data_IF_670246973290
#
_entry.id   IF_670246973290
#
_cell.length_a   1.000
_cell.length_b   1.000
_cell.length_c   1.000
_cell.angle_alpha   90.00
_cell.angle_beta   90.00
_cell.angle_gamma   90.00
#
_symmetry.space_group_name_H-M   'P 1'
#
loop_
_entity.id
_entity.type
_entity.pdbx_description
1 polymer ?
#
# COMPACT_ATOMS: atom_id res chain seq x y z
N UNK A 1 -22.20 39.08 -9.32
CA UNK A 1 -20.82 37.87 -9.16
C UNK A 1 -21.20 36.98 -8.68
N UNK A 2 -22.02 35.73 -8.60
CA UNK A 2 -22.26 34.82 -8.46
C UNK A 2 -21.60 33.71 -8.62
N UNK A 3 -20.55 33.01 -7.56
CA UNK A 3 -20.04 31.63 -8.12
C UNK A 3 -19.24 30.74 -6.75
N UNK A 4 -19.17 31.63 -5.54
CA UNK A 4 -18.46 30.67 -4.73
C UNK A 4 -19.16 30.06 -3.52
N UNK A 5 -20.26 30.22 -3.52
CA UNK A 5 -21.65 29.56 -2.30
C UNK A 5 -21.52 28.17 -2.13
N UNK A 6 -21.51 27.08 -3.61
CA UNK A 6 -21.20 26.07 -3.18
C UNK A 6 -20.25 25.32 -2.15
N UNK A 7 -19.04 26.46 -2.47
CA UNK A 7 -18.13 25.53 -1.35
C UNK A 7 -18.16 25.59 0.10
N UNK A 8 -18.90 26.62 0.35
CA UNK A 8 -19.16 26.50 1.87
C UNK A 8 -20.46 25.85 2.57
N UNK A 9 -21.00 25.06 1.30
CA UNK A 9 -21.96 23.87 1.56
C UNK A 9 -22.15 22.80 2.31
N UNK A 10 -20.60 22.70 1.94
CA UNK A 10 -20.06 21.07 2.60
C UNK A 10 -19.78 20.72 4.30
N UNK A 11 -20.65 21.17 4.68
CA UNK A 11 -20.37 21.58 6.21
C UNK A 11 -21.15 20.16 6.76
N UNK A 12 -22.37 19.52 6.25
CA UNK A 12 -22.89 18.17 6.70
C UNK A 12 -23.06 17.54 5.23
N UNK A 13 -21.62 16.38 5.23
CA UNK A 13 -22.04 15.67 4.33
C UNK A 13 -23.32 14.46 4.96
N UNK A 14 -23.88 14.48 4.35
CA UNK A 14 -25.16 13.86 4.77
C UNK A 14 -24.75 11.97 4.96
N UNK A 15 -24.84 10.72 5.50
CA UNK A 15 -24.41 9.44 5.72
C UNK A 15 -24.35 8.90 4.24
N UNK A 16 -25.82 9.41 3.27
CA UNK A 16 -26.03 8.62 1.88
C UNK A 16 -24.70 8.88 1.06
N UNK A 17 -24.18 10.26 1.12
CA UNK A 17 -23.40 10.81 0.11
C UNK A 17 -22.00 10.34 0.13
N UNK A 18 -21.78 9.94 1.83
CA UNK A 18 -20.25 9.28 2.17
C UNK A 18 -20.20 7.78 1.41
N UNK A 19 -21.35 7.33 1.57
CA UNK A 19 -21.26 5.78 0.91
C UNK A 19 -21.55 5.96 -0.32
N UNK A 20 -21.69 6.93 -1.22
CA UNK A 20 -21.43 6.57 -2.55
C UNK A 20 -20.18 7.20 -3.44
N UNK A 21 -19.54 7.94 -2.26
CA UNK A 21 -18.00 7.92 -2.95
C UNK A 21 -17.51 6.87 -2.41
N UNK A 22 -17.51 6.13 -1.26
CA UNK A 22 -16.52 4.65 -1.01
C UNK A 22 -16.94 3.73 -2.27
N UNK A 23 -18.07 3.76 -2.58
CA UNK A 23 -18.55 2.92 -3.63
C UNK A 23 -17.93 3.24 -4.97
N UNK A 24 -17.70 4.51 -5.96
CA UNK A 24 -17.44 5.08 -6.90
C UNK A 24 -16.15 4.63 -6.58
N UNK A 25 -14.93 5.17 -5.55
CA UNK A 25 -14.26 4.74 -5.14
C UNK A 25 -13.23 3.79 -5.44
N UNK A 26 -14.50 2.19 -4.90
CA UNK A 26 -13.87 0.85 -4.69
C UNK A 26 -14.29 0.06 -6.48
N UNK A 27 -15.41 1.27 -7.21
CA UNK A 27 -15.91 0.86 -8.58
C UNK A 27 -14.34 1.31 -9.32
N UNK A 28 -13.78 2.32 -9.17
CA UNK A 28 -12.80 2.16 -10.17
C UNK A 28 -10.93 1.67 -9.90
N UNK A 29 -11.38 1.55 -8.91
CA UNK A 29 -10.06 0.26 -8.66
C UNK A 29 -10.61 -0.96 -9.25
N UNK A 30 -11.84 -1.33 -8.86
CA UNK A 30 -11.84 -2.51 -9.45
C UNK A 30 -11.96 -2.31 -11.03
N UNK A 31 -12.37 -1.39 -11.65
CA UNK A 31 -12.45 -1.16 -13.44
C UNK A 31 -10.63 -1.42 -13.61
N UNK A 32 -9.74 -0.47 -12.76
CA UNK A 32 -8.72 -0.58 -13.08
C UNK A 32 -7.71 -1.94 -13.06
N UNK A 33 -8.46 -2.84 -11.74
CA UNK A 33 -7.35 -3.90 -11.47
C UNK A 33 -8.33 -4.85 -12.87
N UNK A 34 -9.58 -4.31 -13.45
CA UNK A 34 -10.16 -5.39 -14.57
C UNK A 34 -9.54 -4.88 -15.68
N UNK A 35 -9.29 -3.98 -16.24
CA UNK A 35 -8.13 -3.34 -17.02
C UNK A 35 -6.91 -4.13 -16.97
N UNK A 36 -6.20 -4.29 -15.65
CA UNK A 36 -5.09 -4.52 -16.15
C UNK A 36 -4.92 -6.79 -16.05
N UNK A 37 -6.47 -6.87 -15.99
CA UNK A 37 -6.45 -8.72 -16.43
C UNK A 37 -6.48 -8.76 -17.37
N UNK A 38 -7.10 -7.81 -18.07
CA UNK A 38 -7.40 -7.99 -19.55
C UNK A 38 -6.58 -7.13 -20.62
N UNK A 39 -5.27 -6.27 -20.21
CA UNK A 39 -4.37 -5.62 -20.79
C UNK A 39 -3.07 -5.65 -19.74
N UNK A 40 -2.08 -6.98 -19.51
CA UNK A 40 -1.09 -6.55 -18.52
C UNK A 40 -0.13 -5.41 -18.77
N UNK A 41 0.19 -5.11 -19.65
CA UNK A 41 0.84 -3.58 -20.36
C UNK A 41 0.19 -2.39 -19.74
N UNK A 42 -0.90 -2.60 -18.78
CA UNK A 42 -1.21 -1.75 -18.16
C UNK A 42 -0.97 -1.50 -16.86
N UNK A 43 -0.27 -2.26 -16.40
CA UNK A 43 0.37 -2.03 -14.58
C UNK A 43 1.07 -0.76 -14.48
N UNK A 44 1.62 -0.48 -15.64
CA UNK A 44 1.96 1.28 -15.33
C UNK A 44 1.38 2.44 -15.15
N UNK A 45 -0.07 2.31 -15.39
CA UNK A 45 -1.06 3.19 -15.20
C UNK A 45 -1.29 3.18 -13.44
N UNK A 46 -1.15 2.21 -12.96
CA UNK A 46 -1.16 2.06 -11.08
C UNK A 46 -0.35 3.13 -10.49
N UNK A 47 0.78 2.77 -11.06
CA UNK A 47 2.00 4.12 -10.74
C UNK A 47 2.14 5.47 -11.31
N UNK A 48 1.67 5.53 -12.66
CA UNK A 48 0.89 7.12 -13.04
C UNK A 48 -0.20 7.51 -12.24
N UNK A 49 -0.94 6.85 -12.03
CA UNK A 49 -1.89 7.21 -11.08
C UNK A 49 -2.16 7.36 -9.71
N UNK A 50 -1.16 6.48 -9.07
CA UNK A 50 -0.52 7.04 -8.22
C UNK A 50 -0.09 8.53 -7.89
N UNK A 51 1.05 8.78 -9.32
CA UNK A 51 1.87 10.11 -8.76
C UNK A 51 0.84 10.78 -8.98
N UNK A 52 -0.11 11.14 -9.94
CA UNK A 52 -1.14 12.08 -10.17
C UNK A 52 -2.25 12.52 -8.96
N UNK A 53 -2.30 11.54 -8.67
CA UNK A 53 -3.61 11.44 -6.75
C UNK A 53 -2.44 11.72 -5.96
N UNK A 54 -1.49 11.33 -5.82
CA UNK A 54 -0.78 11.81 -5.09
C UNK A 54 -0.39 13.66 -4.63
N UNK A 55 -0.20 14.04 -6.20
CA UNK A 55 0.49 15.34 -6.14
C UNK A 55 -0.57 16.11 -5.39
N UNK A 56 -2.49 15.74 -6.13
CA UNK A 56 -3.02 16.51 -6.47
C UNK A 56 -3.22 16.14 -4.31
N UNK A 57 -3.41 15.35 -4.12
CA UNK A 57 -3.31 15.23 -2.43
C UNK A 57 -2.35 16.29 -2.01
N UNK A 58 -1.04 16.25 -2.15
CA UNK A 58 0.05 17.05 -1.50
C UNK A 58 -0.22 18.42 -1.89
N UNK A 59 -0.87 19.00 -3.03
CA UNK A 59 -1.26 20.18 -2.81
C UNK A 59 -2.31 20.73 -2.56
N UNK A 60 -3.00 20.04 -2.52
CA UNK A 60 -4.25 20.11 -1.44
C UNK A 60 -4.41 20.67 -0.01
N UNK A 61 -3.41 19.82 0.81
CA UNK A 61 -2.91 19.67 1.59
C UNK A 61 -2.14 20.48 2.37
N UNK A 62 -1.22 21.19 1.53
CA UNK A 62 -0.06 21.90 1.99
C UNK A 62 0.47 21.83 2.87
N UNK A 63 0.92 20.93 4.10
CA UNK A 63 1.19 20.53 5.42
C UNK A 63 2.49 19.95 5.53
N UNK A 64 3.16 19.12 4.38
CA UNK A 64 4.35 18.78 4.18
C UNK A 64 5.79 19.25 4.32
N UNK A 65 6.52 18.86 5.92
CA UNK A 65 7.53 19.35 5.82
C UNK A 65 8.89 18.48 5.49
N UNK A 66 10.00 19.57 5.77
CA UNK A 66 11.35 18.97 5.37
C UNK A 66 11.74 17.91 5.71
N UNK A 67 11.36 17.02 7.48
CA UNK A 67 11.27 15.73 7.33
C UNK A 67 10.40 14.78 6.95
N UNK A 68 9.49 15.09 6.28
CA UNK A 68 8.48 14.14 5.63
C UNK A 68 9.26 13.90 4.04
N UNK A 69 9.70 15.28 3.65
CA UNK A 69 10.33 15.24 2.47
C UNK A 69 11.57 14.15 2.43
N UNK A 70 11.91 14.35 3.59
CA UNK A 70 13.57 13.58 3.78
C UNK A 70 12.81 11.95 3.73
N UNK A 71 12.27 11.69 4.31
CA UNK A 71 11.54 10.32 4.55
C UNK A 71 11.08 9.80 3.38
N UNK A 72 10.69 10.29 2.60
CA UNK A 72 10.06 10.16 1.42
C UNK A 72 11.09 10.00 -0.03
N UNK A 73 12.19 10.98 0.16
CA UNK A 73 13.04 11.18 -0.40
C UNK A 73 14.03 9.40 -0.31
N UNK A 74 14.40 9.10 1.10
CA UNK A 74 14.76 7.73 1.13
C UNK A 74 14.23 6.54 1.09
N UNK A 75 12.70 6.74 1.39
CA UNK A 75 12.04 5.48 0.92
C UNK A 75 11.97 5.33 -1.04
N UNK A 76 11.74 6.53 -1.74
CA UNK A 76 12.25 6.21 -3.00
C UNK A 76 13.11 5.87 -3.42
N UNK A 77 14.41 6.45 -2.84
CA UNK A 77 16.03 6.33 -3.27
C UNK A 77 15.95 4.41 -3.13
N UNK A 78 15.42 4.17 -2.24
CA UNK A 78 15.73 2.89 -1.79
C UNK A 78 14.88 1.88 -2.48
N UNK A 79 13.88 2.21 -3.01
CA UNK A 79 12.88 1.77 -4.01
C UNK A 79 13.56 1.97 -5.38
N UNK A 80 14.40 2.22 -5.70
CA UNK A 80 14.73 3.01 -6.89
C UNK A 80 15.31 1.77 -7.87
N UNK A 81 16.34 1.08 -7.56
CA UNK A 81 16.64 -0.05 -8.20
C UNK A 81 16.15 -0.89 -7.57
N UNK A 82 16.17 -2.37 -9.03
CA UNK A 82 16.22 -2.17 -10.39
C UNK A 82 14.97 -1.41 -10.64
N UNK A 83 14.45 -0.99 -10.31
CA UNK A 83 13.26 -0.17 -11.03
C UNK A 83 12.61 1.23 -10.78
N UNK A 84 13.46 2.03 -11.73
CA UNK A 84 13.36 3.21 -11.27
C UNK A 84 11.95 4.44 -11.15
N UNK A 85 11.20 4.06 -11.93
CA UNK A 85 9.88 4.22 -11.67
C UNK A 85 9.20 4.20 -10.91
N UNK A 86 8.99 2.61 -10.04
CA UNK A 86 8.90 2.78 -8.90
C UNK A 86 9.41 3.65 -7.64
N UNK A 87 10.64 3.70 -8.02
CA UNK A 87 11.17 4.60 -6.58
C UNK A 87 10.70 6.17 -6.65
N UNK A 88 10.26 6.61 -7.97
CA UNK A 88 10.22 7.90 -8.18
C UNK A 88 8.24 7.68 -7.75
N UNK A 89 7.94 6.51 -8.07
CA UNK A 89 5.94 6.86 -7.63
C UNK A 89 6.08 6.71 -6.22
N UNK A 90 7.14 6.15 -5.56
CA UNK A 90 6.69 5.20 -3.90
C UNK A 90 7.02 6.92 -3.33
N UNK A 91 8.01 7.84 -3.49
CA UNK A 91 7.92 9.17 -3.43
C UNK A 91 6.93 10.00 -3.25
N UNK A 92 6.04 9.91 -4.21
CA UNK A 92 4.71 11.13 -4.56
C UNK A 92 4.18 10.07 -4.01
N UNK A 93 3.66 8.84 -3.61
CA UNK A 93 2.81 7.85 -3.19
C UNK A 93 2.77 8.51 -1.02
N UNK A 94 3.94 8.19 -1.19
CA UNK A 94 4.10 8.30 0.29
C UNK A 94 4.46 10.22 0.94
N UNK A 95 4.59 11.03 0.16
CA UNK A 95 4.05 12.30 0.30
C UNK A 95 2.71 12.79 -0.03
N UNK A 96 1.74 12.32 -0.70
CA UNK A 96 0.54 12.28 -0.68
C UNK A 96 0.08 11.89 0.27
N UNK A 97 0.39 10.98 0.68
CA UNK A 97 -0.59 9.67 1.66
C UNK A 97 -0.23 10.35 3.14
N UNK A 98 1.01 11.00 3.57
CA UNK A 98 0.95 11.27 4.48
C UNK A 98 0.64 13.22 4.55
N UNK A 99 0.34 13.42 3.41
CA UNK A 99 -0.58 14.79 3.46
C UNK A 99 -1.69 14.81 4.11
N UNK A 100 -2.30 13.89 3.84
CA UNK A 100 -3.83 13.34 4.49
C UNK A 100 -3.61 12.69 5.62
N UNK A 101 -2.63 11.50 6.12
CA UNK A 101 -2.33 11.40 7.63
C UNK A 101 -2.33 12.26 8.61
N UNK A 102 -1.47 12.97 8.63
CA UNK A 102 -1.58 14.74 9.24
C UNK A 102 -2.78 15.23 10.10
N UNK A 103 -3.59 15.43 9.25
CA UNK A 103 -5.05 15.88 9.40
C UNK A 103 -6.07 14.64 9.90
N UNK A 104 -5.76 13.24 9.57
CA UNK A 104 -6.70 11.89 9.59
C UNK A 104 -6.65 11.52 10.98
N UNK A 105 -8.24 11.73 11.51
CA UNK A 105 -8.38 10.97 12.98
C UNK A 105 -7.38 9.20 12.79
N UNK A 106 -7.74 9.06 11.44
CA UNK A 106 -7.94 7.76 10.79
C UNK A 106 -6.35 6.87 10.63
N UNK A 107 -5.27 7.74 11.02
CA UNK A 107 -3.83 7.80 10.35
C UNK A 107 -2.92 6.43 10.74
N UNK A 108 -2.51 5.95 9.64
CA UNK A 108 -1.40 5.14 9.48
C UNK A 108 -0.07 5.72 9.82
N UNK A 109 0.30 5.74 10.96
CA UNK A 109 2.07 6.03 11.00
C UNK A 109 3.30 5.40 11.00
N UNK A 110 4.52 6.26 9.93
CA UNK A 110 5.24 5.43 9.82
C UNK A 110 6.17 4.92 10.74
N UNK A 111 6.18 4.88 11.73
CA UNK A 111 6.92 4.29 12.62
C UNK A 111 5.47 4.56 14.20
N UNK A 112 5.19 3.37 15.12
CA UNK A 112 4.15 3.32 15.94
C UNK A 112 4.56 4.45 17.34
N UNK A 113 5.82 4.13 17.79
CA UNK A 113 6.56 4.31 19.06
C UNK A 113 8.15 4.41 18.39
N UNK A 114 8.93 5.77 18.61
CA UNK A 114 10.07 6.46 18.48
C UNK A 114 11.13 5.92 20.11
N UNK A 115 10.22 5.47 20.86
CA UNK A 115 11.27 4.84 21.58
C UNK A 115 11.98 3.43 21.89
N UNK A 116 13.29 3.48 22.16
CA UNK A 116 13.67 1.46 22.07
C UNK A 116 12.46 0.49 22.02
N UNK A 117 11.81 0.49 23.15
CA UNK A 117 10.93 -0.94 23.44
C UNK A 117 10.04 -1.05 21.77
N UNK A 118 9.51 0.72 21.41
CA UNK A 118 8.81 0.61 20.30
C UNK A 118 9.17 0.15 19.20
N UNK A 119 10.35 0.23 18.74
CA UNK A 119 11.45 -0.26 18.08
C UNK A 119 11.97 -1.66 17.63
N UNK A 120 12.00 -1.91 19.41
CA UNK A 120 12.16 -3.75 19.00
C UNK A 120 11.22 -4.63 18.65
N UNK A 121 9.97 -3.68 19.14
CA UNK A 121 8.37 -4.64 18.87
C UNK A 121 8.25 -4.17 17.50
N UNK A 122 8.40 -3.27 16.72
CA UNK A 122 8.25 -3.45 15.12
C UNK A 122 9.15 -4.22 14.85
N UNK A 123 10.49 -4.09 15.30
CA UNK A 123 11.87 -5.48 14.54
C UNK A 123 11.32 -7.04 14.93
N UNK A 124 11.03 -7.11 16.07
CA UNK A 124 10.02 -8.29 16.09
C UNK A 124 8.84 -8.72 15.22
N UNK A 125 7.83 -7.93 15.13
CA UNK A 125 6.53 -7.66 13.89
C UNK A 125 7.45 -8.74 12.32
N UNK A 126 8.33 -7.60 12.34
CA UNK A 126 9.44 -7.55 10.96
C UNK A 126 9.64 -8.99 10.43
N UNK A 127 10.85 -9.26 11.65
CA UNK A 127 11.09 -10.96 11.61
C UNK A 127 10.31 -11.59 11.95
N UNK A 128 9.75 -11.72 12.72
CA UNK A 128 8.02 -12.95 12.44
C UNK A 128 7.38 -13.61 11.87
N UNK A 129 6.98 -12.04 11.27
CA UNK A 129 5.66 -12.28 9.92
C UNK A 129 6.71 -12.34 9.09
N UNK A 130 7.77 -11.77 8.66
CA UNK A 130 8.17 -11.77 7.70
C UNK A 130 9.30 -13.40 7.03
N UNK A 131 9.61 -14.10 8.64
CA UNK A 131 9.90 -15.34 8.55
C UNK A 131 9.04 -16.48 8.48
N UNK A 132 8.00 -16.49 8.84
CA UNK A 132 6.81 -16.77 9.26
C UNK A 132 5.58 -16.84 7.28
N UNK A 133 5.85 -15.64 7.30
CA UNK A 133 4.78 -15.96 5.75
C UNK A 133 6.14 -16.42 4.73
N UNK A 134 7.10 -15.85 4.86
CA UNK A 134 8.26 -16.66 4.30
C UNK A 134 8.47 -17.86 4.02
N UNK A 135 8.51 -18.57 5.02
CA UNK A 135 8.31 -19.74 5.11
C UNK A 135 6.97 -20.88 4.53
N UNK A 136 5.60 -20.22 4.46
CA UNK A 136 4.61 -20.42 4.06
C UNK A 136 4.77 -20.13 2.24
N UNK A 137 4.79 -19.09 2.36
CA UNK A 137 5.74 -19.09 0.45
C UNK A 137 6.73 -19.99 -0.20
N UNK A 138 7.45 -20.72 0.19
CA UNK A 138 8.39 -21.26 0.08
C UNK A 138 7.61 -22.79 0.24
N UNK A 139 6.96 -23.31 0.94
CA UNK A 139 6.01 -24.55 0.58
C UNK A 139 4.78 -24.15 -0.04
N UNK A 140 4.35 -23.15 0.04
CA UNK A 140 3.38 -22.86 -1.39
C UNK A 140 3.73 -22.96 -3.09
N UNK A 141 5.09 -22.94 -3.04
CA UNK A 141 5.49 -22.54 -4.56
C UNK A 141 5.70 -23.86 -5.20
N UNK A 142 6.14 -25.09 -4.37
CA UNK A 142 5.73 -26.07 -5.26
C UNK A 142 7.24 -26.40 -6.39
N UNK A 143 7.97 -25.13 -6.00
CA UNK A 143 9.14 -25.03 -7.07
C UNK A 143 10.50 -25.66 -6.07
N UNK A 144 11.58 -26.43 -7.64
CA UNK A 144 13.14 -26.84 -7.20
C UNK A 144 13.45 -25.83 -6.68
N UNK A 145 14.45 -26.04 -5.19
CA UNK A 145 15.20 -25.06 -3.99
C UNK A 145 16.13 -24.83 -4.93
N UNK A 146 16.47 -23.55 -5.43
CA UNK A 146 17.76 -23.07 -5.94
C UNK A 146 18.35 -21.98 -5.01
N UNK A 147 18.98 -22.10 -3.88
CA UNK A 147 19.41 -21.36 -2.88
C UNK A 147 20.73 -20.41 -3.47
N UNK A 148 20.29 -18.61 -4.01
CA UNK A 148 21.53 -18.02 -4.37
C UNK A 148 21.19 -16.63 -4.14
N UNK A 149 22.44 -15.76 -3.73
CA UNK A 149 22.36 -14.93 -2.68
C UNK A 149 23.28 -13.48 -4.08
N UNK A 150 22.72 -12.76 -4.10
CA UNK A 150 23.05 -11.70 -5.32
C UNK A 150 22.42 -10.09 -5.01
N UNK A 151 23.26 -9.28 -4.93
CA UNK A 151 22.63 -7.68 -4.53
C UNK A 151 21.44 -7.40 -5.44
N UNK A 152 20.90 -8.11 -6.34
CA UNK A 152 19.72 -7.68 -7.41
C UNK A 152 18.45 -8.09 -6.43
N UNK A 153 18.62 -9.42 -5.94
CA UNK A 153 17.69 -9.88 -4.87
C UNK A 153 17.27 -9.25 -4.00
N UNK A 154 18.20 -8.96 -3.16
CA UNK A 154 18.11 -7.69 -2.01
C UNK A 154 17.42 -6.47 -2.55
N UNK A 155 18.02 -5.61 -3.28
CA UNK A 155 17.36 -4.45 -3.90
C UNK A 155 16.23 -4.78 -4.68
N UNK A 156 15.75 -6.16 -5.31
CA UNK A 156 14.24 -6.31 -5.98
C UNK A 156 13.43 -6.40 -5.03
N UNK A 157 13.82 -7.19 -3.46
CA UNK A 157 12.70 -7.40 -2.69
C UNK A 157 12.69 -5.94 -1.56
N UNK A 158 13.42 -5.38 -1.65
CA UNK A 158 13.53 -4.18 -0.96
C UNK A 158 12.35 -3.00 -1.33
N UNK A 159 12.43 -3.55 -2.54
CA UNK A 159 12.15 -1.83 -3.98
C UNK A 159 10.54 -3.09 -3.96
N UNK A 160 10.08 -4.36 -4.02
CA UNK A 160 8.69 -4.38 -3.70
C UNK A 160 8.75 -4.48 -2.42
N UNK A 161 9.16 -4.98 -1.60
CA UNK A 161 8.48 -4.39 0.11
C UNK A 161 7.82 -3.03 0.55
N UNK A 162 8.77 -1.93 -0.15
CA UNK A 162 8.34 -0.80 -0.45
C UNK A 162 7.71 0.28 -0.79
N UNK A 163 7.59 0.02 -2.11
CA UNK A 163 6.97 0.04 -3.52
C UNK A 163 5.46 -0.15 -3.01
N UNK A 164 5.46 -1.37 -3.17
CA UNK A 164 4.02 -1.92 -3.03
C UNK A 164 3.19 -1.52 -1.46
N UNK A 165 3.91 -1.62 -0.50
CA UNK A 165 3.25 -1.47 0.91
C UNK A 165 2.60 0.38 0.71
N UNK A 166 3.47 1.10 0.54
CA UNK A 166 3.47 2.61 -0.09
C UNK A 166 2.58 2.73 -0.73
N UNK A 167 2.41 2.26 -2.20
CA UNK A 167 1.38 2.48 -3.23
C UNK A 167 -0.16 1.42 -3.17
N UNK A 168 0.05 0.79 -2.91
CA UNK A 168 -1.28 -0.44 -3.07
C UNK A 168 -1.65 -0.53 -1.39
N UNK A 169 -1.27 0.06 -0.36
CA UNK A 169 -1.95 -0.34 0.66
C UNK A 169 -2.44 1.24 1.74
N UNK A 170 -0.24 2.36 1.16
CA UNK A 170 -0.88 3.37 2.63
C UNK A 170 -1.40 4.37 1.72
N UNK A 171 -0.76 4.91 0.29
CA UNK A 171 -1.78 5.34 -0.79
C UNK A 171 -3.22 5.05 -0.60
N UNK A 172 -3.56 4.14 -1.04
CA UNK A 172 -5.39 3.44 -1.45
C UNK A 172 -5.74 3.80 0.07
N UNK A 173 -5.51 3.33 1.07
CA UNK A 173 -5.83 3.97 2.05
C UNK A 173 -5.79 5.13 2.78
N UNK A 174 -5.31 6.04 2.60
CA UNK A 174 -5.12 7.41 2.92
C UNK A 174 -6.49 8.09 1.78
N UNK A 175 -6.61 7.77 0.42
CA UNK A 175 -7.63 8.23 -0.36
C UNK A 175 -8.59 7.59 0.81
N UNK A 176 -9.13 6.42 0.93
CA UNK A 176 -9.89 6.36 1.88
C UNK A 176 -10.39 6.79 3.07
N UNK A 177 -8.79 7.19 4.14
CA UNK A 177 -9.37 7.86 4.76
C UNK A 177 -10.02 9.49 4.50
N UNK A 178 -9.44 10.34 3.48
CA UNK A 178 -10.04 11.54 3.18
C UNK A 178 -11.31 11.18 2.34
N UNK A 179 -12.07 10.31 2.33
CA UNK A 179 -13.68 10.20 1.93
C UNK A 179 -14.44 9.95 3.32
N UNK A 180 -13.42 9.14 4.36
CA UNK A 180 -14.39 9.17 5.55
C UNK A 180 -14.60 10.50 6.37
N UNK A 181 -12.87 10.94 6.06
CA UNK A 181 -12.74 12.23 7.35
C UNK A 181 -12.35 12.15 8.38
N UNK A 182 -13.03 12.68 9.60
CA UNK A 182 -12.80 12.59 10.96
C UNK A 182 -13.82 11.82 11.58
N UNK A 183 -14.83 10.80 10.98
CA UNK A 183 -15.91 10.32 11.08
C UNK A 183 -15.36 9.29 11.65
N UNK A 184 -16.19 8.47 12.92
CA UNK A 184 -15.83 7.01 13.41
C UNK A 184 -16.17 5.85 11.83
N UNK A 185 -15.54 5.08 12.03
CA UNK A 185 -15.66 3.74 11.05
C UNK A 185 -16.97 2.87 11.52
N UNK A 186 -17.94 3.04 10.94
CA UNK A 186 -19.00 1.72 10.66
C UNK A 186 -18.05 0.36 10.35
N UNK A 187 -19.02 -0.52 10.87
CA UNK A 187 -18.20 -1.92 11.09
C UNK A 187 -18.12 -2.26 9.05
N UNK A 188 -19.12 -1.88 8.47
CA UNK A 188 -18.74 -1.98 7.10
C UNK A 188 -18.02 -1.19 6.21
N UNK A 189 -17.88 0.21 6.73
CA UNK A 189 -16.35 0.84 6.34
C UNK A 189 -14.72 0.35 6.51
N UNK A 190 -15.25 -0.38 8.10
CA UNK A 190 -13.53 -1.04 8.68
C UNK A 190 -13.37 -2.03 7.79
N UNK A 191 -14.11 -2.87 7.30
CA UNK A 191 -14.05 -4.04 6.51
C UNK A 191 -13.54 -3.55 4.99
N UNK A 192 -14.32 -2.99 4.25
CA UNK A 192 -14.13 -1.90 2.52
C UNK A 192 -12.90 -1.48 2.58
N UNK A 193 -12.29 -0.70 3.42
CA UNK A 193 -10.77 -0.53 4.26
C UNK A 193 -10.03 -1.35 4.13
N UNK A 194 -10.14 -2.37 4.57
CA UNK A 194 -9.37 -3.88 4.04
C UNK A 194 -8.83 -4.15 2.77
N UNK A 195 -10.49 -4.77 2.48
CA UNK A 195 -10.27 -5.01 1.08
C UNK A 195 -9.52 -3.92 -0.19
N UNK A 196 -9.88 -2.61 -0.03
CA UNK A 196 -8.73 -1.62 -0.49
C UNK A 196 -7.79 -1.80 -0.42
N UNK A 197 -7.01 -1.70 0.86
CA UNK A 197 -5.66 -2.18 1.01
C UNK A 197 -5.04 -3.60 0.58
N UNK A 198 -5.92 -4.52 0.44
CA UNK A 198 -6.11 -6.03 -0.05
C UNK A 198 -5.80 -6.39 -1.73
N UNK A 199 -6.97 -6.44 -1.69
CA UNK A 199 -7.27 -6.61 -3.45
C UNK A 199 -6.89 -6.13 -4.49
N UNK A 200 -6.91 -4.41 -4.81
CA UNK A 200 -5.98 -3.98 -5.79
C UNK A 200 -4.16 -4.75 -5.92
N UNK A 201 -3.99 -4.60 -4.39
CA UNK A 201 -2.86 -5.29 -4.80
C UNK A 201 -2.32 -6.34 -5.00
N UNK A 202 -3.41 -7.56 -4.76
CA UNK A 202 -3.33 -8.83 -5.09
C UNK A 202 -3.47 -9.32 -6.65
N UNK A 203 -4.37 -8.68 -7.04
CA UNK A 203 -4.96 -8.47 -8.56
C UNK A 203 -3.86 -8.26 -9.75
N UNK A 204 -3.00 -7.61 -8.89
CA UNK A 204 -1.94 -7.06 -10.29
C UNK A 204 -1.30 -8.20 -10.69
N UNK A 205 -1.34 -9.13 -9.50
CA UNK A 205 -0.19 -9.86 -10.08
C UNK A 205 -1.11 -11.27 -11.11
N UNK A 206 -1.74 -11.08 -10.92
CA UNK A 206 -2.93 -11.86 -12.42
C UNK A 206 -2.70 -10.91 -13.43
N UNK A 207 -3.02 -12.26 -14.32
CA UNK A 207 -4.21 -11.51 -15.86
C UNK A 207 -5.06 -12.53 -16.65
N UNK A 208 -5.81 -12.75 -17.32
CA UNK A 208 -6.67 -13.38 -17.58
C UNK A 208 -6.26 -15.00 -18.07
N UNK A 209 -4.72 -15.33 -18.23
CA UNK A 209 -4.23 -16.43 -18.38
C UNK A 209 -3.67 -17.15 -17.50
N UNK A 210 -3.22 -16.53 -15.67
CA UNK A 210 -2.77 -16.93 -14.47
C UNK A 210 -4.18 -16.70 -13.38
N UNK A 211 -5.23 -15.85 -13.75
CA UNK A 211 -5.88 -15.61 -12.76
C UNK A 211 -6.57 -17.42 -12.42
N UNK A 212 -6.91 -17.21 -11.12
CA UNK A 212 -7.15 -18.11 -10.24
C UNK A 212 -8.01 -18.19 -9.21
N UNK A 213 -9.10 -18.17 -9.04
CA UNK A 213 -9.92 -17.55 -7.39
C UNK A 213 -9.35 -18.39 -6.61
N UNK A 214 -8.94 -19.31 -6.20
CA UNK A 214 -8.26 -20.17 -5.20
C UNK A 214 -6.41 -19.65 -4.96
N UNK A 215 -5.89 -19.15 -5.83
CA UNK A 215 -4.70 -18.14 -5.78
C UNK A 215 -4.98 -16.97 -5.12
N UNK A 216 -5.92 -15.92 -5.81
CA UNK A 216 -6.42 -15.06 -5.62
C UNK A 216 -6.62 -15.03 -4.36
N UNK A 217 -7.86 -15.98 -3.40
CA UNK A 217 -8.06 -16.09 -2.07
C UNK A 217 -6.86 -16.34 -1.38
N UNK A 218 -5.98 -17.35 -1.64
CA UNK A 218 -4.60 -17.75 -1.04
C UNK A 218 -4.05 -16.90 -0.79
N UNK A 219 -3.40 -15.84 -1.77
CA UNK A 219 -2.40 -14.55 -1.80
C UNK A 219 -3.14 -13.37 -1.03
N UNK A 220 -4.66 -13.19 -0.53
CA UNK A 220 -5.51 -12.37 -0.40
C UNK A 220 -5.22 -12.66 1.44
N UNK A 221 -5.58 -13.55 1.65
CA UNK A 221 -5.67 -14.00 3.31
C UNK A 221 -4.33 -14.20 3.47
N UNK A 222 -3.31 -14.70 3.09
CA UNK A 222 -2.14 -15.26 3.13
C UNK A 222 -0.86 -14.19 3.59
N UNK A 223 -0.90 -13.51 2.81
CA UNK A 223 -0.13 -12.18 2.06
C UNK A 223 -0.96 -10.96 2.53
N UNK A 224 -1.69 -10.86 1.70
CA UNK A 224 -2.63 -9.36 1.61
C UNK A 224 -3.04 -8.94 3.13
N UNK A 225 -3.66 -9.84 3.58
CA UNK A 225 -4.43 -9.58 5.17
C UNK A 225 -3.24 -9.19 6.40
N UNK A 226 -2.68 -10.24 6.19
CA UNK A 226 -1.61 -9.76 7.14
C UNK A 226 -0.58 -8.60 7.10
N UNK A 227 -0.03 -8.31 5.95
CA UNK A 227 0.46 -6.45 5.95
C UNK A 227 -1.00 -5.43 5.85
N UNK A 228 -2.10 -5.84 5.77
CA UNK A 228 -2.71 -4.84 5.74
C UNK A 228 -3.01 -4.70 7.59
N UNK A 229 -3.13 -5.77 8.28
CA UNK A 229 -3.35 -6.02 9.45
C UNK A 229 -2.28 -5.20 10.00
N UNK A 230 -0.94 -5.56 10.40
CA UNK A 230 0.61 -4.95 10.47
C UNK A 230 0.49 -3.31 10.39
N UNK A 231 0.16 -2.95 9.59
CA UNK A 231 0.17 -1.62 8.67
C UNK A 231 -0.75 -0.79 9.44
N UNK A 232 -2.06 -0.83 10.03
CA UNK A 232 -2.89 -0.27 10.31
C UNK A 232 -3.08 -0.37 12.15
N UNK A 233 -2.52 -1.90 12.64
CA UNK A 233 -2.63 -1.58 14.06
C UNK A 233 -1.47 -1.60 14.23
N UNK A 234 -0.31 -1.68 13.66
CA UNK A 234 1.11 -1.75 14.15
C UNK A 234 1.62 0.04 13.39
N UNK A 235 2.15 -0.33 12.58
CA UNK A 235 2.91 0.63 11.70
C UNK A 235 3.57 0.49 10.05
N UNK A 236 3.38 1.86 9.33
CA UNK A 236 3.98 1.65 7.65
C UNK A 236 5.38 0.71 7.90
N UNK A 237 6.49 0.71 8.55
CA UNK A 237 7.67 0.15 8.82
C UNK A 237 7.75 -1.44 9.28
N UNK A 238 6.60 -1.86 9.59
CA UNK A 238 6.34 -3.72 10.46
C UNK A 238 6.03 -4.03 8.85
N UNK A 239 4.99 -3.85 8.29
CA UNK A 239 4.26 -3.86 6.80
C UNK A 239 5.56 -3.74 6.04
N UNK A 240 6.18 -2.97 5.54
CA UNK A 240 7.35 -3.13 4.46
C UNK A 240 8.66 -3.90 4.80
N UNK A 241 8.75 -4.16 6.37
CA UNK A 241 10.37 -4.90 6.84
C UNK A 241 9.57 -6.42 6.53
N UNK A 242 8.55 -6.62 7.12
CA UNK A 242 7.70 -7.96 6.81
C UNK A 242 7.73 -8.55 5.32
N UNK A 243 7.29 -7.59 4.64
CA UNK A 243 7.16 -8.28 3.01
C UNK A 243 7.91 -8.28 2.39
N UNK A 244 9.34 -6.98 2.61
CA UNK A 244 11.11 -7.83 2.57
C UNK A 244 11.33 -8.42 2.53
N UNK A 245 11.53 -9.36 3.47
CA UNK A 245 11.82 -10.67 4.22
C UNK A 245 11.06 -11.65 3.46
N UNK A 246 10.04 -11.69 3.02
CA UNK A 246 8.88 -12.62 2.37
C UNK A 246 9.94 -12.55 1.34
N UNK A 247 10.02 -11.57 0.38
CA UNK A 247 10.28 -11.64 -0.95
C UNK A 247 12.07 -11.97 -1.00
N UNK A 248 12.18 -11.53 -0.14
CA UNK A 248 14.27 -11.97 0.24
C UNK A 248 13.98 -13.30 0.48
N UNK A 249 13.60 -13.86 0.88
CA UNK A 249 13.06 -15.76 1.45
C UNK A 249 13.43 -16.15 0.03
N UNK A 250 12.18 -15.63 -0.72
CA UNK A 250 11.30 -16.25 -2.22
C UNK A 250 12.34 -16.14 -3.34
N UNK A 251 13.27 -14.73 -3.32
CA UNK A 251 14.43 -14.30 -4.29
C UNK A 251 15.48 -15.37 -4.24
N UNK A 252 15.71 -15.10 -3.01
CA UNK A 252 17.25 -16.30 -2.38
C UNK A 252 16.90 -17.51 -3.01
N UNK A 253 15.85 -18.05 -3.00
CA UNK A 253 15.38 -19.59 -2.20
C UNK A 253 15.04 -20.24 -3.82
N UNK A 254 14.60 -19.51 -4.47
CA UNK A 254 13.90 -19.30 -6.31
C UNK A 254 15.13 -18.60 -7.07
N UNK A 255 15.89 -18.02 -6.81
CA UNK A 255 15.82 -17.12 -8.12
C UNK A 255 15.12 -16.72 -9.18
N UNK A 256 13.93 -16.21 -8.56
CA UNK A 256 12.66 -16.16 -9.63
C UNK A 256 12.22 -14.32 -8.55
#
# INVERSE_FOLDING_TARGET
MWGLEWLDRVKVVNKDRKMGYIILYLLSLLALCGLNLLVPETKLLWYLGAVVVSSVLWWKNRNINHRDVGCGVVLGGLAFFPYYFMGVATFFAYIGAVSVFKKSKHKIKFLKETNRRGISVTLLFIVTFGIVLGTINVFLNDANLNPGIQLYWICRALTAGICEEIIFRFLLFSIFATIIGNKDYTRLEGWISYFIMIVPHVLIHFDMSSINLLSVIVLSVVFGLPFALLQRKRDLTSAMGSHFIVDLIRFVTFQA
#
